data_IF_333360037699
#
_entry.id   IF_333360037699
#
_cell.length_a   1.000
_cell.length_b   1.000
_cell.length_c   1.000
_cell.angle_alpha   90.00
_cell.angle_beta   90.00
_cell.angle_gamma   90.00
#
_symmetry.space_group_name_H-M   'P 1'
#
loop_
_entity.id
_entity.type
_entity.pdbx_description
1 polymer ?
#
# COMPACT_ATOMS: atom_id res chain seq x y z
N UNK A 1 10.61 -24.85 -25.31
CA UNK A 1 11.68 -26.31 -24.33
C UNK A 1 12.03 -24.54 -23.28
N UNK A 2 11.91 -24.75 -21.91
CA UNK A 2 12.69 -24.16 -21.19
C UNK A 2 14.01 -24.82 -20.83
N UNK A 3 15.18 -24.45 -21.37
CA UNK A 3 16.59 -25.37 -20.45
C UNK A 3 16.34 -25.19 -19.10
N UNK A 4 16.30 -26.87 -19.15
CA UNK A 4 16.73 -26.85 -17.32
C UNK A 4 17.91 -26.64 -17.03
N UNK A 5 18.32 -25.30 -16.00
CA UNK A 5 19.55 -24.70 -15.41
C UNK A 5 19.93 -25.66 -14.65
N UNK A 6 20.98 -26.54 -14.14
CA UNK A 6 21.71 -27.17 -13.03
C UNK A 6 21.49 -26.20 -12.12
N UNK A 7 21.46 -26.65 -10.79
CA UNK A 7 21.30 -26.43 -9.70
C UNK A 7 22.24 -25.20 -8.92
N UNK A 8 23.56 -25.94 -9.58
CA UNK A 8 25.29 -25.42 -9.50
C UNK A 8 24.81 -24.06 -10.11
N UNK A 9 24.45 -24.04 -11.36
CA UNK A 9 24.68 -23.28 -11.90
C UNK A 9 23.63 -21.44 -11.70
N UNK A 10 22.57 -22.41 -11.07
CA UNK A 10 21.92 -21.14 -10.62
C UNK A 10 22.16 -20.44 -9.06
N UNK A 11 23.03 -21.50 -8.48
CA UNK A 11 23.68 -20.89 -7.05
C UNK A 11 25.20 -19.57 -7.97
N UNK A 12 26.29 -20.30 -8.94
CA UNK A 12 26.94 -19.27 -9.33
C UNK A 12 26.45 -17.65 -9.82
N UNK A 13 25.10 -17.84 -10.69
CA UNK A 13 24.55 -16.98 -10.98
C UNK A 13 23.95 -16.15 -9.55
N UNK A 14 23.27 -16.22 -8.98
CA UNK A 14 23.05 -15.97 -7.66
C UNK A 14 24.37 -14.91 -7.33
N UNK A 15 25.78 -15.56 -6.92
CA UNK A 15 26.67 -15.10 -6.55
C UNK A 15 27.31 -14.18 -7.06
N UNK A 16 26.70 -13.97 -8.57
CA UNK A 16 27.12 -12.57 -9.32
C UNK A 16 26.46 -11.07 -8.93
N UNK A 17 25.36 -11.55 -8.15
CA UNK A 17 24.43 -10.48 -8.04
C UNK A 17 24.95 -9.89 -6.43
N UNK A 18 25.20 -11.01 -5.47
CA UNK A 18 25.35 -10.66 -3.77
C UNK A 18 26.48 -9.48 -3.45
N UNK A 19 27.27 -9.26 -4.18
CA UNK A 19 28.01 -7.99 -3.84
C UNK A 19 27.21 -6.82 -4.16
N UNK A 20 26.34 -6.76 -5.51
CA UNK A 20 25.58 -5.81 -5.75
C UNK A 20 24.29 -5.37 -4.67
N UNK A 21 24.22 -6.69 -3.83
CA UNK A 21 23.50 -6.17 -2.99
C UNK A 21 23.19 -6.01 -1.68
N UNK A 22 24.42 -6.00 -1.46
CA UNK A 22 24.90 -6.10 -0.18
C UNK A 22 25.32 -4.52 -0.14
N UNK A 23 25.78 -3.68 -1.11
CA UNK A 23 25.75 -2.58 -1.61
C UNK A 23 24.50 -2.14 -1.89
N UNK A 24 23.69 -2.53 -2.05
CA UNK A 24 22.43 -1.97 -2.10
C UNK A 24 22.46 -0.92 -3.63
N UNK A 25 23.13 -2.23 -4.59
CA UNK A 25 23.27 -1.69 -6.12
C UNK A 25 22.25 -2.27 -7.06
N UNK A 26 21.12 -2.14 -6.94
CA UNK A 26 20.14 -3.11 -7.07
C UNK A 26 19.69 -2.56 -8.91
N UNK A 27 20.32 -1.86 -9.37
CA UNK A 27 20.20 -1.27 -10.62
C UNK A 27 21.79 -1.19 -11.15
N UNK A 28 22.18 -1.71 -12.31
CA UNK A 28 23.33 -2.08 -12.95
C UNK A 28 23.56 -2.23 -14.46
N UNK A 29 24.99 -1.75 -14.76
CA UNK A 29 25.15 -1.51 -16.24
C UNK A 29 25.83 -2.85 -16.60
N UNK A 30 24.83 -3.46 -17.62
CA UNK A 30 25.83 -5.25 -18.10
C UNK A 30 27.05 -4.97 -18.66
N UNK A 31 27.33 -4.14 -19.05
CA UNK A 31 28.49 -3.56 -20.39
C UNK A 31 29.70 -3.88 -18.94
N UNK A 32 29.88 -3.28 -18.08
CA UNK A 32 30.76 -2.74 -16.59
C UNK A 32 30.64 -4.17 -15.91
N UNK A 33 29.62 -5.31 -15.59
CA UNK A 33 29.73 -5.74 -14.28
C UNK A 33 29.02 -7.66 -14.26
N UNK A 34 29.36 -7.91 -15.90
CA UNK A 34 28.64 -9.39 -16.40
C UNK A 34 28.77 -9.81 -17.56
N UNK A 35 29.58 -10.67 -17.71
CA UNK A 35 29.39 -11.09 -19.12
C UNK A 35 28.23 -11.77 -19.58
N UNK A 36 28.43 -11.49 -21.11
CA UNK A 36 27.27 -11.04 -22.25
C UNK A 36 26.26 -13.10 -21.76
N UNK A 37 26.93 -14.18 -21.77
CA UNK A 37 26.78 -15.08 -21.43
C UNK A 37 25.76 -15.03 -20.38
N UNK A 38 26.46 -14.72 -19.27
CA UNK A 38 25.77 -14.98 -17.92
C UNK A 38 24.40 -13.77 -17.94
N UNK A 39 24.57 -12.60 -18.28
CA UNK A 39 23.24 -11.98 -18.51
C UNK A 39 22.03 -12.60 -19.13
N UNK A 40 22.11 -13.25 -20.28
CA UNK A 40 20.71 -14.17 -21.18
C UNK A 40 20.19 -14.97 -20.02
N UNK A 41 21.38 -15.47 -19.06
CA UNK A 41 20.91 -16.89 -18.02
C UNK A 41 20.18 -16.09 -16.59
N UNK A 42 20.52 -14.92 -16.71
CA UNK A 42 20.19 -14.14 -15.50
C UNK A 42 18.51 -13.81 -15.86
N UNK A 43 18.25 -13.23 -17.18
CA UNK A 43 17.22 -13.00 -17.37
C UNK A 43 16.08 -14.86 -17.81
N UNK A 44 16.56 -15.61 -18.50
CA UNK A 44 16.04 -16.46 -17.92
C UNK A 44 15.07 -17.48 -16.76
N UNK A 45 16.31 -16.58 -15.82
CA UNK A 45 15.78 -17.25 -14.35
C UNK A 45 15.37 -16.12 -13.70
N UNK A 46 14.12 -14.83 -14.55
CA UNK A 46 14.02 -14.18 -14.00
C UNK A 46 14.35 -13.31 -12.63
N UNK A 47 15.74 -13.09 -12.80
CA UNK A 47 16.65 -12.76 -11.28
C UNK A 47 16.69 -11.00 -11.86
N UNK A 48 16.44 -11.05 -13.06
CA UNK A 48 16.51 -9.59 -13.71
C UNK A 48 15.63 -9.15 -14.15
N UNK A 49 15.60 -7.50 -14.54
CA UNK A 49 14.54 -6.79 -15.20
C UNK A 49 15.33 -5.88 -16.16
N UNK A 50 14.77 -5.95 -17.07
CA UNK A 50 15.26 -4.88 -18.49
C UNK A 50 15.04 -3.65 -17.94
N UNK A 51 15.93 -2.58 -17.75
CA UNK A 51 15.08 -0.83 -17.84
C UNK A 51 15.28 -0.38 -18.68
N UNK A 52 16.43 -0.16 -19.27
CA UNK A 52 16.85 -0.29 -20.69
C UNK A 52 17.75 -0.91 -21.45
N UNK A 53 18.42 -0.67 -22.75
CA UNK A 53 19.33 -1.08 -23.11
C UNK A 53 20.52 -1.28 -22.41
N UNK A 54 20.92 -2.31 -21.99
CA UNK A 54 22.11 -2.36 -21.20
C UNK A 54 22.63 -2.01 -19.76
N UNK A 55 21.05 -1.77 -19.08
CA UNK A 55 20.62 -1.40 -17.66
C UNK A 55 19.84 -2.34 -17.66
N UNK A 56 19.74 -2.99 -16.34
CA UNK A 56 18.90 -4.05 -15.44
C UNK A 56 18.69 -4.10 -14.17
N UNK A 57 17.76 -4.09 -13.62
CA UNK A 57 17.25 -4.41 -12.27
C UNK A 57 17.12 -5.59 -11.50
N UNK A 58 17.42 -5.99 -10.43
CA UNK A 58 17.95 -6.87 -10.10
C UNK A 58 16.35 -7.05 -8.92
N UNK A 59 15.94 -8.77 -9.22
CA UNK A 59 15.01 -8.74 -8.58
C UNK A 59 14.19 -9.96 -7.92
N UNK A 60 13.31 -10.58 -7.42
CA UNK A 60 12.85 -11.73 -6.88
C UNK A 60 12.62 -12.59 -8.12
N UNK A 61 13.43 -13.95 -8.30
CA UNK A 61 12.89 -15.12 -9.64
C UNK A 61 11.32 -15.04 -9.95
N UNK A 62 10.32 -15.07 -8.41
CA UNK A 62 9.06 -15.64 -9.03
C UNK A 62 8.55 -13.88 -8.98
N UNK A 63 8.46 -13.22 -9.07
CA UNK A 63 8.37 -11.63 -8.84
C UNK A 63 7.96 -11.05 -10.53
N UNK A 64 6.40 -10.32 -10.79
CA UNK A 64 6.59 -10.29 -12.27
C UNK A 64 7.29 -8.95 -12.63
N UNK A 65 7.76 -8.55 -13.81
CA UNK A 65 8.60 -7.76 -14.17
C UNK A 65 8.15 -6.55 -14.14
N UNK A 66 7.08 -6.22 -14.36
CA UNK A 66 6.29 -5.04 -14.23
C UNK A 66 5.95 -4.69 -12.86
N UNK A 67 5.51 -5.82 -12.14
CA UNK A 67 5.74 -5.29 -10.44
C UNK A 67 7.16 -4.84 -9.83
N UNK A 68 8.06 -6.03 -10.47
CA UNK A 68 9.44 -5.10 -9.91
C UNK A 68 10.07 -3.81 -10.50
N UNK A 69 9.10 -3.52 -10.79
CA UNK A 69 9.46 -1.71 -12.14
C UNK A 69 8.60 -0.94 -10.85
N UNK A 70 7.73 -1.51 -10.72
CA UNK A 70 6.53 -0.68 -10.12
C UNK A 70 7.06 -0.43 -8.62
N UNK A 71 7.53 -1.25 -8.02
CA UNK A 71 8.09 -1.39 -6.28
C UNK A 71 9.28 -0.78 -6.30
N UNK A 72 10.21 -0.71 -7.08
CA UNK A 72 11.79 -0.03 -7.57
C UNK A 72 11.63 1.78 -7.90
N UNK A 73 10.51 1.70 -8.45
CA UNK A 73 9.75 3.66 -9.42
C UNK A 73 10.33 4.73 -9.19
N UNK A 74 10.82 4.42 -7.09
CA UNK A 74 11.93 5.47 -7.18
C UNK A 74 13.25 5.72 -7.15
N UNK A 75 13.78 4.45 -7.22
CA UNK A 75 15.29 4.19 -7.37
C UNK A 75 15.33 3.77 -9.09
N UNK A 76 14.37 3.81 -10.01
CA UNK A 76 14.45 3.73 -10.74
C UNK A 76 14.74 5.49 -11.65
N UNK A 77 13.74 6.38 -11.19
CA UNK A 77 13.64 7.65 -11.40
C UNK A 77 14.65 8.13 -11.16
N UNK A 78 15.79 8.44 -9.89
CA UNK A 78 16.82 8.60 -9.33
C UNK A 78 17.98 8.08 -10.24
N UNK A 79 17.84 7.05 -10.56
CA UNK A 79 19.14 6.07 -11.70
C UNK A 79 18.77 7.19 -12.44
N UNK A 80 17.33 7.05 -13.36
CA UNK A 80 17.74 7.64 -15.14
C UNK A 80 17.34 9.03 -14.82
N UNK A 81 17.12 9.84 -13.36
CA UNK A 81 17.73 11.09 -13.81
C UNK A 81 19.05 11.40 -13.18
N UNK A 82 19.74 10.72 -12.75
CA UNK A 82 21.39 10.95 -12.19
C UNK A 82 21.96 10.85 -13.66
N UNK A 83 21.30 10.54 -14.82
CA UNK A 83 22.49 10.68 -15.95
C UNK A 83 22.25 12.22 -16.60
N UNK A 84 21.61 13.34 -15.88
CA UNK A 84 21.87 14.33 -15.97
C UNK A 84 22.31 15.08 -14.74
N UNK A 85 23.26 16.16 -15.22
CA UNK A 85 23.86 16.66 -14.36
C UNK A 85 22.58 17.67 -13.33
N UNK A 86 21.74 18.39 -13.87
CA UNK A 86 20.79 19.13 -13.39
C UNK A 86 18.87 18.24 -13.36
N UNK A 87 18.87 17.49 -12.73
CA UNK A 87 17.24 17.06 -13.14
C UNK A 87 16.25 17.20 -11.56
N UNK A 88 14.68 17.20 -12.00
CA UNK A 88 13.86 16.67 -10.80
C UNK A 88 12.87 16.56 -11.74
N UNK A 89 11.78 15.70 -10.56
CA UNK A 89 10.31 15.48 -11.36
C UNK A 89 9.54 17.05 -11.41
N UNK A 90 8.76 16.30 -12.42
CA UNK A 90 7.72 18.25 -12.91
C UNK A 90 6.24 17.43 -12.72
N UNK A 91 5.84 18.18 -12.77
CA UNK A 91 3.96 18.37 -13.95
C UNK A 91 3.33 17.82 -12.76
N UNK A 92 2.59 17.22 -12.94
CA UNK A 92 1.67 16.19 -12.22
C UNK A 92 2.26 15.00 -11.31
N UNK A 93 3.76 14.23 -11.87
CA UNK A 93 4.23 13.47 -11.02
C UNK A 93 4.35 14.04 -9.84
N UNK A 94 5.49 15.37 -9.74
CA UNK A 94 6.13 15.71 -9.09
C UNK A 94 4.73 16.43 -7.87
N UNK A 95 3.34 16.56 -8.39
CA UNK A 95 2.48 16.21 -7.37
C UNK A 95 1.93 15.50 -6.27
N UNK A 96 1.98 14.24 -7.42
CA UNK A 96 1.38 13.01 -6.95
C UNK A 96 2.27 12.25 -5.86
N UNK A 97 4.20 12.41 -5.75
CA UNK A 97 4.83 12.63 -4.73
C UNK A 97 4.81 13.27 -3.66
N UNK A 98 4.35 14.62 -3.82
CA UNK A 98 4.22 15.34 -2.59
C UNK A 98 2.72 15.00 -2.30
N UNK A 99 1.60 14.63 -2.56
CA UNK A 99 0.56 14.70 -1.79
C UNK A 99 0.41 12.63 -1.53
N UNK A 100 1.01 11.61 -2.12
CA UNK A 100 0.44 10.42 -1.84
C UNK A 100 2.21 9.77 -1.51
N UNK A 101 3.77 10.20 -1.81
CA UNK A 101 4.60 9.69 -1.75
C UNK A 101 5.11 8.60 -2.77
N UNK A 102 3.52 8.78 -3.56
CA UNK A 102 3.97 7.57 -5.30
C UNK A 102 3.27 7.91 -6.03
N UNK A 103 3.54 7.97 -7.47
CA UNK A 103 2.77 7.90 -8.23
C UNK A 103 1.70 6.93 -9.32
N UNK A 104 0.21 7.11 -9.56
CA UNK A 104 -0.39 6.62 -10.34
C UNK A 104 -0.34 6.30 -11.83
N UNK A 105 0.05 7.71 -12.10
CA UNK A 105 0.66 7.60 -14.05
C UNK A 105 1.69 6.83 -14.48
N UNK A 106 1.32 6.52 -15.10
CA UNK A 106 2.14 5.80 -16.60
C UNK A 106 2.89 6.41 -16.97
N UNK A 107 2.60 8.22 -17.01
CA UNK A 107 3.73 9.10 -17.68
C UNK A 107 4.36 9.88 -16.16
N UNK A 108 5.80 9.74 -16.55
CA UNK A 108 6.70 10.00 -15.61
C UNK A 108 7.23 11.26 -16.26
N UNK A 109 7.12 12.65 -15.81
CA UNK A 109 8.13 13.42 -16.12
C UNK A 109 8.77 14.08 -15.30
N UNK A 110 9.87 13.98 -16.04
CA UNK A 110 11.62 13.82 -15.45
C UNK A 110 11.54 15.43 -16.42
N UNK A 111 12.39 16.51 -15.53
CA UNK A 111 12.76 17.92 -16.07
C UNK A 111 14.14 17.76 -16.30
N UNK A 112 14.62 18.39 -17.25
CA UNK A 112 16.10 18.64 -17.07
C UNK A 112 16.67 19.32 -17.61
N UNK A 113 18.03 20.04 -17.18
CA UNK A 113 18.58 21.75 -17.91
C UNK A 113 18.81 21.37 -19.17
N UNK A 114 19.11 20.29 -19.91
CA UNK A 114 19.38 20.47 -21.09
C UNK A 114 18.41 20.54 -22.16
N UNK A 115 18.69 20.96 -23.33
CA UNK A 115 17.36 21.13 -24.07
C UNK A 115 17.02 19.63 -25.24
N UNK A 116 16.97 18.65 -24.29
CA UNK A 116 16.57 17.03 -24.85
C UNK A 116 14.63 16.82 -24.40
N UNK A 117 14.08 16.66 -25.50
CA UNK A 117 12.74 15.83 -25.57
C UNK A 117 12.65 14.78 -26.12
N UNK A 118 12.74 13.45 -24.96
CA UNK A 118 12.77 12.17 -25.07
C UNK A 118 11.59 11.14 -24.16
N UNK A 119 11.06 10.22 -24.80
CA UNK A 119 10.78 9.32 -24.32
C UNK A 119 11.56 7.82 -23.70
N UNK A 120 11.36 7.83 -22.81
CA UNK A 120 12.08 6.19 -22.67
C UNK A 120 10.77 5.53 -21.98
N UNK A 121 10.73 3.93 -22.24
CA UNK A 121 9.24 2.76 -22.11
C UNK A 121 10.40 2.20 -21.06
N UNK A 122 9.81 1.83 -19.84
CA UNK A 122 10.03 0.76 -18.51
C UNK A 122 9.08 0.15 -18.37
N UNK A 123 9.11 -1.08 -18.88
CA UNK A 123 7.66 -1.98 -18.29
C UNK A 123 6.60 -1.21 -18.51
N UNK A 124 5.58 -0.79 -18.04
CA UNK A 124 4.33 -0.26 -18.44
C UNK A 124 4.20 1.53 -17.89
N UNK A 125 5.38 2.24 -17.70
CA UNK A 125 5.48 3.46 -17.71
C UNK A 125 6.47 4.01 -18.98
N UNK A 126 6.07 5.32 -19.09
CA UNK A 126 6.47 6.59 -20.30
C UNK A 126 7.47 7.09 -19.29
N UNK A 127 8.61 7.33 -19.38
CA UNK A 127 9.80 8.84 -18.87
C UNK A 127 9.64 8.95 -19.72
N UNK A 128 9.30 10.77 -19.46
CA UNK A 128 9.08 11.65 -20.72
C UNK A 128 10.38 12.48 -20.07
N UNK A 129 11.55 12.99 -20.87
CA UNK A 129 12.40 13.96 -20.61
C UNK A 129 12.11 15.47 -20.97
N UNK A 130 11.99 15.98 -20.61
CA UNK A 130 11.54 17.22 -21.02
C UNK A 130 12.53 18.70 -20.80
N UNK A 131 13.14 18.97 -21.68
CA UNK A 131 13.69 20.53 -21.47
C UNK A 131 13.50 21.58 -20.12
N UNK A 132 14.14 21.98 -19.44
CA UNK A 132 13.74 23.55 -18.65
C UNK A 132 14.99 24.36 -18.39
N UNK A 133 15.55 25.06 -18.99
CA UNK A 133 16.60 25.79 -19.27
C UNK A 133 16.98 26.28 -17.63
N UNK A 134 15.79 26.49 -17.19
CA UNK A 134 15.57 27.72 -15.89
C UNK A 134 15.63 26.72 -14.53
N UNK A 135 15.85 25.34 -15.09
CA UNK A 135 16.66 24.42 -13.83
C UNK A 135 17.20 24.67 -13.18
N UNK A 136 17.39 25.01 -11.84
CA UNK A 136 18.50 25.40 -10.85
C UNK A 136 17.93 24.65 -9.80
N UNK A 137 19.38 24.54 -8.71
CA UNK A 137 19.51 23.94 -7.70
C UNK A 137 17.93 24.52 -6.65
N UNK A 138 18.39 25.78 -6.85
CA UNK A 138 17.20 26.84 -5.63
C UNK A 138 15.85 26.35 -5.81
N UNK A 139 15.55 25.75 -7.22
CA UNK A 139 13.91 25.21 -7.63
C UNK A 139 13.70 24.01 -7.13
N UNK A 140 14.67 23.19 -6.51
CA UNK A 140 14.42 21.67 -6.81
C UNK A 140 14.30 21.76 -5.12
N UNK A 141 13.45 20.66 -4.72
CA UNK A 141 13.30 20.32 -3.61
C UNK A 141 13.53 18.38 -3.49
N UNK A 142 14.32 17.82 -2.41
CA UNK A 142 14.81 16.96 -2.22
C UNK A 142 13.68 16.15 -0.87
N UNK A 143 13.27 15.27 -1.64
CA UNK A 143 12.36 14.58 -0.57
C UNK A 143 12.74 12.91 -0.61
N UNK A 144 12.77 12.49 0.84
CA UNK A 144 13.24 10.51 1.11
C UNK A 144 11.62 10.34 0.87
N UNK A 145 11.65 10.00 -0.53
CA UNK A 145 10.76 8.42 -1.14
C UNK A 145 11.26 7.49 -1.13
N UNK A 146 10.43 6.50 0.13
CA UNK A 146 11.29 5.09 0.36
C UNK A 146 12.50 5.21 0.30
N UNK A 147 13.16 5.21 1.43
CA UNK A 147 14.61 6.01 1.50
C UNK A 147 15.27 6.23 0.22
N UNK A 148 14.66 6.93 -0.57
CA UNK A 148 15.03 6.93 -1.53
C UNK A 148 14.98 8.76 -2.00
N UNK A 149 15.88 9.52 -2.01
CA UNK A 149 16.45 11.13 -2.42
C UNK A 149 15.94 11.27 -3.24
N UNK A 150 14.53 11.95 -3.67
CA UNK A 150 13.74 12.35 -5.25
C UNK A 150 13.92 13.10 -5.36
N UNK A 151 14.70 14.30 -6.09
CA UNK A 151 14.39 15.52 -6.70
C UNK A 151 12.97 15.95 -7.23
N UNK A 152 12.78 17.14 -6.72
CA UNK A 152 11.38 17.41 -7.35
C UNK A 152 11.36 19.12 -7.09
N UNK A 153 10.64 19.50 -8.11
CA UNK A 153 10.15 20.90 -8.31
C UNK A 153 9.58 21.58 -6.91
N UNK A 154 10.18 22.44 -6.91
CA UNK A 154 9.72 23.16 -5.25
C UNK A 154 8.19 23.44 -5.42
N UNK A 155 7.55 23.40 -4.64
CA UNK A 155 5.99 23.47 -4.50
C UNK A 155 5.70 24.55 -4.80
N UNK A 156 6.06 26.05 -4.65
CA UNK A 156 5.93 27.00 -4.89
C UNK A 156 6.27 27.19 -6.56
N UNK A 157 7.64 26.97 -7.49
CA UNK A 157 7.06 26.59 -8.66
C UNK A 157 6.62 25.67 -9.77
N UNK A 158 6.04 24.60 -8.92
CA UNK A 158 5.33 23.56 -8.95
C UNK A 158 3.73 24.18 -9.40
N UNK A 159 3.44 25.00 -8.02
CA UNK A 159 2.02 25.36 -8.32
C UNK A 159 1.82 26.33 -9.36
N UNK A 160 2.97 27.36 -9.68
CA UNK A 160 2.89 28.19 -10.60
C UNK A 160 2.81 27.36 -12.26
N UNK A 161 3.60 26.25 -11.96
CA UNK A 161 3.64 25.72 -13.08
C UNK A 161 2.31 24.83 -14.24
N UNK A 162 1.83 24.12 -13.02
CA UNK A 162 0.77 23.68 -12.74
C UNK A 162 -0.61 24.58 -13.16
N UNK A 163 -1.00 25.72 -12.75
CA UNK A 163 -1.71 26.75 -12.94
C UNK A 163 -1.68 27.56 -14.33
N UNK A 164 -0.27 27.58 -14.75
CA UNK A 164 -0.06 28.49 -15.99
C UNK A 164 -0.64 27.21 -17.14
N UNK A 165 -0.33 25.65 -17.14
CA UNK A 165 -0.51 24.85 -18.07
C UNK A 165 -2.11 23.67 -18.17
N UNK A 166 -2.92 24.29 -17.45
CA UNK A 166 -3.94 23.66 -16.71
C UNK A 166 -5.28 24.02 -17.84
N UNK A 167 -5.83 22.54 -18.60
CA UNK A 167 -7.14 22.49 -19.12
C UNK A 167 -7.91 23.21 -18.23
N UNK A 168 -9.41 23.73 -18.68
CA UNK A 168 -10.43 24.02 -17.99
C UNK A 168 -10.95 22.97 -17.13
N UNK A 169 -10.80 21.83 -17.20
CA UNK A 169 -11.11 20.60 -17.07
C UNK A 169 -10.46 20.24 -15.88
N UNK A 170 -9.23 20.11 -15.85
CA UNK A 170 -8.15 20.08 -14.78
C UNK A 170 -8.36 21.25 -13.87
N UNK A 171 -8.81 21.98 -14.33
CA UNK A 171 -8.02 23.50 -13.06
C UNK A 171 -9.47 23.18 -11.91
N UNK A 172 -10.51 22.78 -11.76
CA UNK A 172 -10.95 22.69 -10.64
C UNK A 172 -10.52 21.32 -9.60
N UNK A 173 -9.56 20.34 -9.73
CA UNK A 173 -9.99 19.37 -9.21
C UNK A 173 -7.69 20.20 -8.21
N UNK A 174 -7.11 21.12 -9.09
CA UNK A 174 -6.28 21.57 -8.57
C UNK A 174 -6.32 22.68 -7.90
N UNK A 175 -7.50 22.98 -7.89
CA UNK A 175 -7.75 24.58 -7.14
C UNK A 175 -8.04 23.93 -5.91
N UNK A 176 -8.43 22.34 -5.54
CA UNK A 176 -9.04 22.54 -4.26
C UNK A 176 -7.68 21.88 -3.64
N UNK A 177 -6.21 21.57 -4.37
CA UNK A 177 -5.39 20.79 -4.12
C UNK A 177 -4.52 21.60 -3.34
N UNK A 178 -4.24 22.72 -4.46
CA UNK A 178 -3.17 23.69 -3.79
C UNK A 178 -3.12 24.52 -2.72
N UNK A 179 -4.57 25.08 -2.17
CA UNK A 179 -4.32 25.29 -0.46
C UNK A 179 -4.09 24.43 0.33
N UNK A 180 -3.56 22.95 0.33
CA UNK A 180 -3.68 22.19 0.98
C UNK A 180 -2.44 22.24 0.83
N UNK A 181 -1.37 22.03 -0.12
CA UNK A 181 0.18 21.83 -0.99
C UNK A 181 0.24 23.00 -0.01
N UNK A 182 0.38 24.56 -0.07
CA UNK A 182 0.92 25.81 1.00
C UNK A 182 0.50 25.63 1.75
N UNK A 183 0.00 24.98 2.55
CA UNK A 183 -0.61 24.64 4.02
C UNK A 183 0.70 23.45 4.73
N UNK A 184 1.06 22.48 4.12
CA UNK A 184 1.63 21.37 4.23
C UNK A 184 3.03 21.56 3.85
N UNK A 185 3.40 22.02 3.47
CA UNK A 185 4.40 22.17 2.46
C UNK A 185 5.38 23.69 2.86
N UNK A 186 4.51 24.62 3.71
CA UNK A 186 5.50 25.95 4.29
C UNK A 186 5.48 26.80 2.91
N UNK A 187 4.45 27.31 2.23
CA UNK A 187 5.18 27.98 0.92
C UNK A 187 5.51 29.31 0.80
N UNK A 188 6.73 29.78 0.30
CA UNK A 188 7.51 30.85 0.41
C UNK A 188 6.59 32.08 -0.42
N UNK A 189 5.58 32.45 -0.26
CA UNK A 189 4.98 34.06 -0.80
C UNK A 189 5.78 34.69 -1.78
N UNK A 190 6.97 35.00 -1.39
CA UNK A 190 7.90 36.16 -1.89
C UNK A 190 8.75 35.32 -3.51
N UNK A 191 9.01 33.95 -3.01
CA UNK A 191 9.70 32.98 -3.60
C UNK A 191 8.73 32.90 -5.05
N UNK A 192 7.54 32.72 -4.56
CA UNK A 192 6.49 32.11 -5.72
C UNK A 192 5.82 33.49 -6.59
N UNK A 193 5.96 34.92 -5.82
CA UNK A 193 5.59 35.96 -6.52
C UNK A 193 7.27 35.89 -7.72
N UNK A 194 8.11 36.10 -7.08
CA UNK A 194 9.76 36.33 -7.56
C UNK A 194 9.89 35.45 -9.20
N UNK A 195 9.20 34.06 -8.88
CA UNK A 195 9.15 33.44 -9.53
C UNK A 195 7.81 33.45 -11.04
N UNK A 196 6.77 33.48 -10.87
CA UNK A 196 5.57 34.36 -11.71
C UNK A 196 6.25 35.65 -12.23
N UNK A 197 6.51 36.78 -12.10
CA UNK A 197 7.43 38.06 -12.62
C UNK A 197 8.66 37.23 -13.26
N UNK A 198 9.56 36.47 -12.89
CA UNK A 198 10.68 36.29 -13.93
C UNK A 198 10.00 34.51 -14.82
N UNK A 199 9.44 34.35 -14.66
CA UNK A 199 8.63 33.38 -15.96
C UNK A 199 7.57 34.12 -16.64
N UNK A 200 7.21 35.36 -16.35
CA UNK A 200 6.18 35.90 -17.17
C UNK A 200 4.98 35.07 -17.27
N UNK A 201 4.69 34.55 -15.73
CA UNK A 201 3.09 33.99 -15.11
C UNK A 201 2.25 34.51 -14.90
N UNK A 202 2.39 35.86 -15.01
CA UNK A 202 1.16 37.01 -14.09
C UNK A 202 0.06 36.15 -13.95
N UNK A 203 -0.77 35.41 -14.71
CA UNK A 203 -2.05 35.07 -14.78
C UNK A 203 -2.13 33.92 -14.10
N UNK A 204 -1.38 33.02 -14.07
CA UNK A 204 -1.36 31.87 -13.21
C UNK A 204 -1.17 32.51 -11.65
N UNK A 205 -0.17 33.67 -11.02
CA UNK A 205 0.06 34.21 -9.81
C UNK A 205 -1.83 34.74 -9.58
N UNK A 206 -1.91 35.55 -10.17
CA UNK A 206 -3.52 36.24 -10.04
C UNK A 206 -4.71 34.99 -9.74
N UNK A 207 -4.67 33.67 -10.35
CA UNK A 207 -5.23 32.39 -10.33
C UNK A 207 -4.67 31.93 -8.88
N UNK A 208 -4.24 31.83 -8.28
CA UNK A 208 -3.38 31.48 -7.22
C UNK A 208 -3.82 32.50 -6.34
N UNK A 209 -3.50 33.59 -6.13
CA UNK A 209 -4.13 34.80 -5.07
C UNK A 209 -5.64 34.74 -5.02
N UNK A 210 -6.40 34.74 -5.79
CA UNK A 210 -7.42 34.44 -6.29
C UNK A 210 -8.27 33.29 -5.83
N UNK A 211 -7.16 31.55 -5.66
CA UNK A 211 -7.77 30.67 -4.30
C UNK A 211 -7.01 30.77 -3.45
N UNK A 212 -6.07 31.75 -2.76
CA UNK A 212 -6.20 31.75 -1.38
C UNK A 212 -6.89 32.74 -0.80
N UNK A 213 -7.39 33.85 -1.59
CA UNK A 213 -8.51 35.09 -0.68
C UNK A 213 -9.78 34.27 -0.75
N UNK A 214 -10.04 33.30 -1.40
CA UNK A 214 -11.67 32.35 -1.60
C UNK A 214 -10.78 30.77 -0.18
N UNK A 215 -10.02 31.02 0.21
CA UNK A 215 -9.86 29.66 0.65
C UNK A 215 -9.12 29.97 2.10
N UNK A 216 -8.98 31.60 2.01
CA UNK A 216 -8.76 31.43 3.86
C UNK A 216 -9.88 31.59 5.14
N UNK A 217 -11.29 31.23 4.44
CA UNK A 217 -12.49 30.94 5.21
C UNK A 217 -12.62 29.81 5.23
N UNK A 218 -12.07 28.82 4.81
CA UNK A 218 -12.55 27.64 4.55
C UNK A 218 -11.25 26.36 4.23
N UNK A 219 -9.97 26.83 4.78
CA UNK A 219 -9.08 25.84 4.80
C UNK A 219 -9.33 24.71 5.79
N UNK A 220 -9.41 23.84 5.45
CA UNK A 220 -9.77 22.07 6.50
C UNK A 220 -8.25 22.23 7.14
N UNK A 221 -8.73 22.01 8.23
CA UNK A 221 -7.98 22.17 9.43
C UNK A 221 -6.74 20.42 8.98
N UNK A 222 -7.17 19.76 8.09
CA UNK A 222 -7.19 18.46 7.84
C UNK A 222 -5.84 18.50 6.23
N UNK A 223 -4.91 17.77 6.46
CA UNK A 223 -3.61 17.81 5.59
C UNK A 223 -4.95 16.99 4.28
N UNK A 224 -3.78 17.21 2.87
CA UNK A 224 -4.91 16.50 2.09
C UNK A 224 -4.34 15.12 1.79
N UNK A 225 -3.97 13.93 1.68
CA UNK A 225 -4.24 13.18 2.41
C UNK A 225 -4.87 12.87 3.14
N UNK A 226 -5.91 13.15 3.79
CA UNK A 226 -6.93 13.10 4.93
C UNK A 226 -8.20 13.45 4.02
N UNK A 227 -8.63 14.70 3.50
CA UNK A 227 -9.44 15.16 2.42
C UNK A 227 -9.67 13.69 1.16
N UNK A 228 -8.59 13.50 0.77
CA UNK A 228 -8.64 13.05 0.16
C UNK A 228 -9.30 11.09 0.40
N UNK A 229 -8.73 10.59 1.57
CA UNK A 229 -9.17 9.59 2.24
C UNK A 229 -10.64 9.84 2.32
N UNK A 230 -11.09 10.80 3.08
CA UNK A 230 -12.70 11.21 3.45
C UNK A 230 -13.17 10.95 2.31
N UNK A 231 -12.84 11.49 0.67
CA UNK A 231 -13.43 11.87 -0.34
C UNK A 231 -13.72 10.42 -0.88
N UNK A 232 -12.71 9.51 -0.91
CA UNK A 232 -12.83 8.12 -1.93
C UNK A 232 -13.50 7.44 -0.08
N UNK A 233 -13.66 7.18 0.90
CA UNK A 233 -14.81 6.95 1.39
C UNK A 233 -16.09 6.99 1.92
N UNK A 234 -16.43 8.36 1.16
CA UNK A 234 -17.48 8.91 1.19
C UNK A 234 -18.14 7.73 -0.26
N UNK A 235 -17.28 7.65 -1.08
CA UNK A 235 -17.71 6.72 -2.65
C UNK A 235 -17.85 5.39 -1.66
N UNK A 236 -16.95 4.93 -1.29
CA UNK A 236 -17.29 4.02 -0.37
C UNK A 236 -18.67 3.09 -0.49
N UNK A 237 -19.22 4.36 0.77
CA UNK A 237 -20.48 4.30 1.47
C UNK A 237 -21.23 4.33 0.38
N UNK A 238 -21.40 5.31 -0.55
CA UNK A 238 -22.44 5.59 -1.68
C UNK A 238 -23.03 4.17 -2.59
N UNK A 239 -21.09 3.72 -2.67
CA UNK A 239 -21.15 2.74 -3.94
C UNK A 239 -21.95 1.25 -3.24
N UNK A 240 -21.53 0.61 -2.10
CA UNK A 240 -22.12 -0.36 -0.95
C UNK A 240 -23.26 -0.49 -1.13
N UNK A 241 -24.35 0.73 -0.99
CA UNK A 241 -25.66 0.55 -0.61
C UNK A 241 -26.21 0.26 -2.07
N UNK A 242 -25.62 -0.22 -3.28
CA UNK A 242 -25.83 -0.46 -4.40
C UNK A 242 -25.93 -2.29 -4.43
N UNK A 243 -25.35 -2.39 -3.07
CA UNK A 243 -25.14 -4.41 -3.03
C UNK A 243 -26.27 -4.91 -2.21
N UNK A 244 -27.46 -5.35 -2.18
CA UNK A 244 -28.23 -5.47 -1.22
C UNK A 244 -27.92 -6.40 0.10
N UNK A 245 -28.45 -6.07 0.98
CA UNK A 245 -27.90 -6.78 2.52
C UNK A 245 -29.18 -7.17 3.04
N UNK A 246 -30.53 -6.51 3.02
CA UNK A 246 -31.60 -6.31 3.52
C UNK A 246 -32.41 -8.18 3.64
N UNK A 247 -32.01 -9.15 3.18
CA UNK A 247 -32.03 -10.23 3.08
C UNK A 247 -31.21 -11.52 4.36
N UNK A 248 -30.07 -11.11 4.46
CA UNK A 248 -29.42 -10.95 5.65
C UNK A 248 -30.02 -10.82 7.29
N UNK A 249 -29.93 -11.77 7.78
CA UNK A 249 -30.69 -11.43 8.97
C UNK A 249 -30.13 -11.97 10.17
N UNK A 250 -29.84 -10.89 11.08
CA UNK A 250 -28.78 -11.13 12.57
C UNK A 250 -29.36 -12.39 13.23
N UNK A 251 -28.79 -13.76 13.80
CA UNK A 251 -29.19 -14.05 14.90
C UNK A 251 -28.85 -13.50 16.49
N UNK A 252 -29.85 -13.25 17.25
CA UNK A 252 -29.87 -12.38 18.52
C UNK A 252 -28.72 -13.40 19.19
N UNK A 253 -28.93 -14.80 19.62
CA UNK A 253 -28.12 -15.94 20.34
C UNK A 253 -26.97 -15.69 20.00
N UNK A 254 -26.05 -14.99 21.50
CA UNK A 254 -24.70 -14.78 21.10
C UNK A 254 -23.90 -16.22 21.46
N UNK A 255 -24.61 -17.57 21.80
CA UNK A 255 -23.74 -18.56 22.86
C UNK A 255 -23.87 -19.53 21.43
N UNK A 256 -25.27 -19.33 21.01
CA UNK A 256 -24.82 -19.95 19.42
C UNK A 256 -23.77 -19.60 18.23
N UNK A 257 -23.63 -18.15 17.96
CA UNK A 257 -22.65 -17.59 17.18
C UNK A 257 -21.16 -17.79 17.68
N UNK A 258 -21.00 -18.05 19.26
CA UNK A 258 -19.34 -18.08 19.61
C UNK A 258 -19.12 -19.70 19.66
N UNK A 259 -20.25 -20.31 19.82
CA UNK A 259 -19.54 -22.02 19.74
C UNK A 259 -19.66 -22.31 18.12
N UNK A 260 -20.49 -22.10 17.47
CA UNK A 260 -19.81 -22.10 15.53
C UNK A 260 -18.50 -21.66 15.46
N UNK A 261 -17.87 -20.15 16.28
CA UNK A 261 -17.06 -19.84 15.86
C UNK A 261 -15.66 -20.31 15.99
N UNK A 262 -16.17 -20.97 17.55
CA UNK A 262 -15.00 -21.75 18.29
C UNK A 262 -14.91 -23.26 17.37
N UNK A 263 -15.92 -24.01 17.11
CA UNK A 263 -15.79 -25.20 16.42
C UNK A 263 -15.25 -24.80 15.14
N UNK A 264 -15.44 -23.86 14.50
CA UNK A 264 -14.68 -23.42 13.19
C UNK A 264 -13.23 -22.91 12.92
N UNK A 265 -12.50 -22.56 14.74
CA UNK A 265 -11.39 -22.16 14.86
C UNK A 265 -10.31 -22.32 14.11
N UNK A 266 -10.53 -24.19 14.22
CA UNK A 266 -9.07 -24.76 13.35
C UNK A 266 -8.68 -24.96 11.77
N UNK A 267 -10.07 -25.09 11.59
CA UNK A 267 -10.49 -24.56 10.03
C UNK A 267 -10.06 -23.14 9.06
N UNK A 268 -10.20 -22.06 10.35
CA UNK A 268 -10.58 -20.93 10.21
C UNK A 268 -8.54 -20.38 9.84
N UNK A 269 -8.27 -20.74 11.24
CA UNK A 269 -6.66 -20.85 11.22
C UNK A 269 -5.68 -21.44 10.04
N UNK A 270 -6.29 -22.60 9.82
CA UNK A 270 -5.65 -23.22 8.52
C UNK A 270 -5.84 -21.90 7.21
N UNK A 271 -7.20 -21.90 6.98
CA UNK A 271 -7.75 -21.13 5.42
C UNK A 271 -6.87 -19.44 5.81
N UNK A 272 -6.61 -18.91 7.17
CA UNK A 272 -6.43 -17.64 7.14
C UNK A 272 -4.82 -17.15 6.88
N UNK A 273 -4.20 -18.18 7.82
CA UNK A 273 -2.73 -18.37 7.07
C UNK A 273 -2.54 -18.91 5.93
N UNK A 274 -2.75 -19.81 4.98
CA UNK A 274 -2.42 -20.56 4.25
C UNK A 274 -2.46 -19.34 2.58
N UNK A 275 -4.21 -17.93 2.96
CA UNK A 275 -4.17 -17.47 2.44
C UNK A 275 -3.15 -16.56 2.34
N UNK A 276 -2.16 -15.94 3.21
CA UNK A 276 -1.55 -14.89 3.16
C UNK A 276 -0.02 -15.90 2.58
N UNK A 277 0.14 -17.22 2.58
CA UNK A 277 1.45 -17.90 1.89
C UNK A 277 1.74 -18.47 2.80
N UNK A 278 1.67 -19.04 3.93
CA UNK A 278 2.12 -20.00 5.20
C UNK A 278 1.92 -20.87 4.57
N UNK A 279 2.49 -22.39 4.64
CA UNK A 279 2.81 -23.62 4.54
C UNK A 279 2.92 -24.67 5.74
N UNK A 280 1.19 -24.61 6.00
CA UNK A 280 0.99 -25.55 6.86
C UNK A 280 0.08 -26.75 6.57
N UNK A 281 -0.25 -28.14 7.13
CA UNK A 281 -1.65 -28.32 6.86
C UNK A 281 -2.62 -28.75 7.48
N UNK A 282 -3.91 -28.77 7.10
CA UNK A 282 -5.21 -29.31 8.23
C UNK A 282 -4.29 -29.91 10.16
N UNK A 283 -4.11 -31.14 9.41
CA UNK A 283 -3.60 -31.86 10.34
C UNK A 283 -2.47 -31.16 11.49
N UNK A 284 -1.68 -30.95 11.13
CA UNK A 284 -0.47 -29.95 11.58
C UNK A 284 -1.26 -28.69 12.45
N UNK A 285 -2.21 -28.26 12.18
CA UNK A 285 -2.47 -26.76 12.61
C UNK A 285 -3.42 -27.44 14.11
N UNK A 286 -4.52 -28.74 13.63
CA UNK A 286 -5.06 -29.31 14.73
C UNK A 286 -4.25 -29.97 15.78
N UNK A 287 -3.16 -30.56 15.24
CA UNK A 287 -2.08 -31.25 16.30
C UNK A 287 -1.70 -30.61 17.14
N UNK A 288 -1.18 -28.99 16.47
CA UNK A 288 -0.15 -27.61 17.01
C UNK A 288 -1.19 -26.82 18.34
N UNK A 289 -2.55 -26.75 17.67
CA UNK A 289 -3.44 -26.41 18.55
C UNK A 289 -4.24 -27.20 19.46
N UNK A 290 -3.88 -28.65 19.82
CA UNK A 290 -3.99 -29.63 20.10
C UNK A 290 -3.06 -29.65 21.35
N UNK A 291 -2.12 -28.91 21.58
CA UNK A 291 -0.90 -29.27 22.19
C UNK A 291 -0.05 -30.74 21.79
N UNK A 292 -0.60 -31.29 20.72
CA UNK A 292 0.23 -32.66 20.37
C UNK A 292 1.24 -32.43 19.55
N UNK A 293 1.67 -31.20 19.15
CA UNK A 293 2.69 -30.83 18.50
C UNK A 293 3.49 -29.82 18.60
N UNK A 294 5.04 -29.93 19.11
CA UNK A 294 5.92 -29.33 18.76
C UNK A 294 5.74 -28.19 18.10
N UNK A 295 6.64 -26.59 18.10
CA UNK A 295 7.33 -25.78 16.72
C UNK A 295 8.13 -26.03 16.73
N UNK A 296 8.62 -26.08 15.82
CA UNK A 296 10.24 -26.89 15.21
C UNK A 296 11.24 -25.63 15.37
N UNK A 297 12.19 -25.67 16.06
CA UNK A 297 13.03 -24.57 16.11
C UNK A 297 13.71 -24.29 14.69
N UNK A 298 13.70 -24.65 13.62
CA UNK A 298 14.25 -24.05 12.66
C UNK A 298 13.51 -23.76 11.69
N UNK A 299 13.15 -25.04 10.54
CA UNK A 299 12.50 -24.80 9.41
C UNK A 299 11.33 -24.82 9.54
N UNK A 300 10.30 -23.70 9.16
CA UNK A 300 8.97 -23.92 9.39
C UNK A 300 8.61 -22.72 10.24
N UNK A 301 9.53 -22.44 11.24
CA UNK A 301 8.93 -21.74 12.68
C UNK A 301 8.41 -20.69 12.53
N UNK A 302 8.05 -19.79 11.64
CA UNK A 302 7.77 -18.57 10.90
C UNK A 302 6.30 -19.40 10.42
N UNK A 303 6.07 -20.47 10.07
CA UNK A 303 4.18 -21.09 10.00
C UNK A 303 3.87 -21.17 11.40
N UNK A 304 4.52 -22.13 12.15
CA UNK A 304 3.61 -22.52 13.26
C UNK A 304 3.23 -21.52 14.04
N UNK A 305 4.38 -20.32 14.20
CA UNK A 305 3.76 -19.50 15.09
C UNK A 305 2.89 -18.31 14.92
N UNK A 306 2.96 -18.22 13.28
CA UNK A 306 1.81 -17.26 12.54
C UNK A 306 0.54 -18.15 13.01
N UNK A 307 0.04 -19.42 13.47
CA UNK A 307 -0.83 -20.47 13.51
C UNK A 307 -1.11 -20.19 15.20
N UNK A 308 -0.18 -20.09 15.92
CA UNK A 308 -0.36 -19.61 17.42
C UNK A 308 -0.65 -18.55 17.84
N UNK A 309 0.05 -17.75 16.67
CA UNK A 309 -0.46 -15.36 16.88
C UNK A 309 -2.22 -16.05 16.48
N UNK A 310 -2.62 -16.67 15.09
CA UNK A 310 -3.68 -16.51 15.07
C UNK A 310 -4.79 -17.17 16.02
N UNK A 311 -4.38 -18.20 16.80
CA UNK A 311 -5.15 -18.91 17.98
C UNK A 311 -5.23 -17.71 19.11
N UNK A 312 -4.34 -16.70 19.54
CA UNK A 312 -4.29 -16.03 20.15
C UNK A 312 -5.07 -15.17 20.22
N UNK A 313 -5.39 -14.28 19.07
CA UNK A 313 -5.75 -13.07 18.79
C UNK A 313 -7.15 -13.82 18.70
N UNK A 314 -7.68 -15.05 17.98
CA UNK A 314 -9.08 -15.82 17.78
C UNK A 314 -9.83 -15.77 19.44
N UNK A 315 -8.88 -15.95 20.13
CA UNK A 315 -9.57 -16.23 21.75
C UNK A 315 -9.45 -15.02 22.21
N UNK A 316 -8.59 -13.94 22.21
CA UNK A 316 -9.26 -12.71 22.97
C UNK A 316 -9.98 -11.80 22.00
N UNK A 317 -10.96 -12.00 20.73
CA UNK A 317 -11.51 -11.80 20.36
C UNK A 317 -13.11 -11.96 20.73
N UNK A 318 -12.94 -13.24 20.72
CA UNK A 318 -13.99 -13.81 21.38
C UNK A 318 -14.28 -13.60 22.82
N UNK A 319 -13.59 -13.21 23.50
CA UNK A 319 -13.51 -12.89 24.77
C UNK A 319 -14.23 -11.18 24.95
N UNK A 320 -13.64 -10.16 23.91
CA UNK A 320 -14.30 -9.11 23.19
C UNK A 320 -15.37 -8.83 22.90
N UNK A 321 -15.67 -9.85 22.10
CA UNK A 321 -17.07 -9.78 21.58
C UNK A 321 -18.30 -10.10 22.55
N UNK A 322 -18.07 -11.19 23.57
CA UNK A 322 -18.95 -11.22 24.74
C UNK A 322 -19.36 -10.11 25.28
N UNK A 323 -18.12 -8.98 25.39
CA UNK A 323 -18.82 -7.90 26.04
C UNK A 323 -18.70 -6.63 25.33
N UNK A 324 -18.87 -6.65 23.74
CA UNK A 324 -19.34 -5.77 22.79
C UNK A 324 -20.42 -6.20 21.98
N UNK A 325 -21.17 -7.54 22.25
CA UNK A 325 -22.03 -7.64 21.19
C UNK A 325 -23.75 -7.04 21.19
N UNK A 326 -23.85 -6.77 19.73
CA UNK A 326 -24.97 -5.67 19.78
C UNK A 326 -24.28 -4.01 19.65
N UNK A 327 -23.00 -3.57 19.92
CA UNK A 327 -22.74 -2.80 19.78
C UNK A 327 -20.88 -2.75 19.36
N UNK A 328 -20.53 -2.88 18.22
CA UNK A 328 -19.27 -3.47 17.64
C UNK A 328 -18.59 -2.17 17.84
N UNK A 329 -17.75 -1.83 18.16
CA UNK A 329 -17.01 -0.83 18.16
C UNK A 329 -15.37 -0.45 17.46
N UNK A 330 -14.90 -0.41 16.94
CA UNK A 330 -13.24 -0.15 16.08
C UNK A 330 -12.99 1.22 16.80
N UNK A 331 -11.67 0.83 17.21
CA UNK A 331 -10.94 2.13 18.04
C UNK A 331 -9.55 1.07 18.10
N UNK A 332 -8.39 2.12 17.88
CA UNK A 332 -7.49 2.15 17.70
C UNK A 332 -6.58 0.82 18.71
N UNK A 333 -6.99 1.11 19.92
CA UNK A 333 -6.24 -0.08 20.81
C UNK A 333 -7.02 -1.40 20.34
N UNK A 334 -8.39 -1.74 20.07
CA UNK A 334 -8.89 -3.07 19.60
C UNK A 334 -7.45 -3.62 18.37
N UNK A 335 -7.76 -2.63 17.54
CA UNK A 335 -6.71 -2.86 16.37
C UNK A 335 -5.34 -3.24 16.62
N UNK A 336 -4.55 -2.51 17.94
CA UNK A 336 -3.64 -2.86 17.81
C UNK A 336 -3.28 -4.11 18.80
N UNK A 337 -4.33 -4.29 19.80
CA UNK A 337 -4.54 -5.45 20.85
C UNK A 337 -4.52 -6.63 19.58
N UNK A 338 -5.62 -6.89 18.59
CA UNK A 338 -5.43 -8.07 17.76
C UNK A 338 -3.82 -8.29 16.67
N UNK A 339 -3.21 -7.06 16.68
CA UNK A 339 -1.84 -7.56 16.03
C UNK A 339 -0.75 -7.62 17.33
N UNK A 340 -1.07 -7.28 18.11
CA UNK A 340 -0.32 -7.73 19.76
C UNK A 340 -0.22 -8.97 19.60
N UNK A 341 -1.58 -9.76 19.86
CA UNK A 341 -2.05 -11.39 20.37
C UNK A 341 -1.29 -11.94 18.63
N UNK A 342 -1.76 -11.57 17.60
CA UNK A 342 -1.00 -12.17 15.85
C UNK A 342 1.02 -12.60 16.40
N UNK A 343 1.30 -11.67 16.92
CA UNK A 343 2.74 -11.57 16.84
C UNK A 343 3.27 -12.12 18.21
N UNK A 344 2.71 -11.73 19.34
CA UNK A 344 2.93 -12.31 20.80
C UNK A 344 3.87 -14.11 20.68
N UNK A 345 3.36 -14.98 19.96
CA UNK A 345 4.32 -15.75 19.86
C UNK A 345 5.70 -15.79 19.51
N UNK A 346 6.29 -14.72 18.49
CA UNK A 346 6.94 -14.34 17.54
C UNK A 346 8.06 -13.58 18.63
N UNK A 347 7.47 -12.55 19.51
CA UNK A 347 8.29 -12.27 20.89
C UNK A 347 8.87 -13.53 21.85
N UNK A 348 7.93 -14.64 22.49
CA UNK A 348 8.26 -15.61 23.30
C UNK A 348 9.34 -16.19 22.52
N UNK A 349 9.18 -16.76 21.01
CA UNK A 349 10.94 -17.40 20.40
C UNK A 349 12.21 -16.20 20.46
N UNK A 350 11.79 -14.79 20.62
CA UNK A 350 13.21 -13.91 20.49
C UNK A 350 13.34 -13.38 19.19
N UNK A 351 12.38 -13.64 17.94
CA UNK A 351 12.11 -12.93 16.71
C UNK A 351 11.87 -11.89 16.82
N UNK A 352 10.66 -11.34 17.17
CA UNK A 352 10.45 -10.08 17.50
C UNK A 352 10.28 -9.49 19.09
N UNK A 353 10.75 -7.93 18.91
CA UNK A 353 11.07 -7.51 20.85
C UNK A 353 9.88 -7.15 20.57
N UNK A 354 9.25 -7.14 22.21
CA UNK A 354 8.56 -6.75 22.83
C UNK A 354 8.39 -5.33 22.72
N UNK A 355 8.44 -4.41 22.60
CA UNK A 355 8.41 -2.63 22.65
C UNK A 355 7.77 -2.68 20.72
N UNK A 356 8.17 -3.57 19.89
CA UNK A 356 7.68 -3.60 18.48
C UNK A 356 6.11 -3.71 18.76
N UNK A 357 5.78 -4.44 19.37
CA UNK A 357 4.55 -5.10 19.24
C UNK A 357 3.05 -4.24 19.04
N UNK A 358 2.21 -4.13 18.05
CA UNK A 358 1.16 -3.35 18.27
C UNK A 358 1.64 -1.95 17.66
N UNK A 359 2.86 -1.88 17.21
CA UNK A 359 3.27 -0.28 16.58
C UNK A 359 3.04 -0.29 15.13
N UNK A 360 2.28 1.07 14.53
CA UNK A 360 2.45 1.43 12.82
C UNK A 360 3.61 1.17 12.46
N UNK A 361 3.84 0.79 11.57
CA UNK A 361 5.05 0.47 10.96
C UNK A 361 5.60 2.28 10.44
N UNK A 362 6.97 2.57 10.53
CA UNK A 362 7.62 3.45 10.80
C UNK A 362 8.73 3.08 9.14
N UNK A 363 8.50 2.35 8.49
CA UNK A 363 9.46 2.21 7.19
C UNK A 363 8.26 1.34 5.76
N UNK A 364 8.45 1.89 4.82
CA UNK A 364 7.68 1.46 3.53
C UNK A 364 7.73 0.18 3.67
N UNK A 365 6.58 -0.67 3.22
CA UNK A 365 5.57 -2.09 2.87
C UNK A 365 5.87 -2.12 1.00
N UNK A 366 5.35 -3.47 0.80
CA UNK A 366 4.98 -3.80 -0.44
C UNK A 366 4.20 -5.12 -0.30
N UNK A 367 3.00 -4.76 -0.71
CA UNK A 367 2.30 -6.02 -1.11
C UNK A 367 2.98 -7.37 -1.79
N UNK A 368 2.37 -8.05 -1.57
CA UNK A 368 3.34 -9.36 -2.52
C UNK A 368 2.21 -9.79 -3.42
N UNK A 369 2.73 -9.39 -4.74
CA UNK A 369 2.10 -9.67 -5.97
C UNK A 369 0.38 -9.08 -6.40
N UNK A 370 0.78 -7.35 -5.55
CA UNK A 370 -0.03 -6.49 -5.65
C UNK A 370 0.31 -5.17 -6.58
N UNK A 371 0.19 -5.09 -7.42
CA UNK A 371 0.25 -3.00 -8.03
C UNK A 371 -0.19 -1.98 -6.87
N UNK A 372 -0.61 -2.17 -5.96
CA UNK A 372 -1.09 -1.16 -5.36
C UNK A 372 0.19 -1.06 -4.22
N UNK A 373 1.03 0.12 -4.20
CA UNK A 373 1.52 0.49 -2.95
C UNK A 373 1.17 1.26 -1.58
N UNK A 374 0.79 0.68 -0.87
CA UNK A 374 0.53 1.21 0.36
C UNK A 374 1.04 2.49 0.41
N UNK A 375 0.38 3.81 1.40
CA UNK A 375 0.44 5.09 2.14
C UNK A 375 2.02 5.27 2.53
N UNK A 376 2.67 6.78 2.32
CA UNK A 376 4.04 6.56 2.75
C UNK A 376 3.68 6.43 4.65
N UNK A 377 4.70 5.15 5.48
CA UNK A 377 4.48 5.66 6.93
C UNK A 377 4.26 6.47 7.63
N UNK A 378 4.89 7.86 7.22
CA UNK A 378 4.39 8.98 8.38
C UNK A 378 3.04 9.26 8.25
N UNK A 379 2.27 8.92 7.33
CA UNK A 379 0.66 9.37 7.12
C UNK A 379 -0.27 8.53 7.58
N UNK A 380 0.54 7.22 7.91
CA UNK A 380 -0.17 6.10 8.80
C UNK A 380 -1.13 6.83 9.82
N UNK A 381 -0.26 7.34 10.88
CA UNK A 381 -1.33 7.63 11.85
C UNK A 381 -2.58 8.55 11.95
N UNK A 382 -2.38 9.56 10.84
CA UNK A 382 -3.71 10.14 10.54
C UNK A 382 -4.61 9.34 9.92
N UNK A 383 -4.23 8.36 9.07
CA UNK A 383 -5.41 7.78 8.41
C UNK A 383 -5.65 6.82 9.08
N UNK A 384 -5.47 6.58 9.99
CA UNK A 384 -5.86 5.35 11.11
C UNK A 384 -6.91 5.91 11.70
N UNK A 385 -6.57 7.74 12.44
CA UNK A 385 -7.72 8.65 13.15
C UNK A 385 -8.73 8.61 12.14
N UNK A 386 -8.21 9.27 11.02
CA UNK A 386 -9.28 9.22 9.96
C UNK A 386 -10.34 8.22 9.92
N UNK A 387 -9.40 6.62 9.50
CA UNK A 387 -10.35 5.46 9.34
C UNK A 387 -11.25 4.96 10.52
N UNK A 388 -10.77 5.05 11.75
CA UNK A 388 -11.67 5.01 12.84
C UNK A 388 -13.07 6.21 12.55
N UNK A 389 -12.19 7.35 12.71
CA UNK A 389 -13.96 8.11 12.79
C UNK A 389 -14.93 8.32 11.99
N UNK A 390 -14.31 7.89 10.31
CA UNK A 390 -15.39 7.02 9.75
C UNK A 390 -16.02 6.16 10.12
N UNK A 391 -15.78 5.27 10.40
CA UNK A 391 -16.13 4.15 10.94
C UNK A 391 -17.79 3.80 11.79
N UNK A 392 -17.37 4.37 12.83
CA UNK A 392 -18.26 5.48 13.49
C UNK A 392 -19.76 5.31 12.87
N UNK A 393 -19.53 6.10 11.50
CA UNK A 393 -21.09 6.65 10.64
C UNK A 393 -21.64 5.52 9.98
N UNK A 394 -21.33 4.19 9.92
CA UNK A 394 -21.34 3.25 9.00
C UNK A 394 -22.61 2.85 9.87
N UNK A 395 -24.13 3.07 9.64
CA UNK A 395 -25.35 1.93 10.04
C UNK A 395 -25.55 0.97 9.96
N UNK A 396 -25.28 -0.07 9.14
CA UNK A 396 -25.19 -0.65 8.29
C UNK A 396 -23.64 -1.91 8.62
N UNK A 397 -24.08 -3.13 9.78
CA UNK A 397 -23.47 -3.18 10.23
C UNK A 397 -22.64 -4.32 9.15
N UNK A 398 -23.21 -5.12 8.29
CA UNK A 398 -22.65 -5.80 7.02
C UNK A 398 -21.73 -5.04 5.84
N UNK A 399 -22.49 -3.61 5.77
CA UNK A 399 -20.70 -2.86 5.53
C UNK A 399 -19.63 -2.27 5.54
N UNK A 400 -20.22 -1.86 7.46
CA UNK A 400 -19.39 -1.55 8.32
C UNK A 400 -18.39 -2.82 8.05
N UNK A 401 -18.44 -3.93 8.38
CA UNK A 401 -17.23 -5.13 8.20
C UNK A 401 -16.88 -5.27 6.91
N UNK A 402 -17.27 -4.80 5.69
CA UNK A 402 -16.84 -4.80 4.55
C UNK A 402 -15.81 -3.58 4.09
N UNK A 403 -16.35 -2.32 4.53
CA UNK A 403 -15.29 -1.41 4.30
C UNK A 403 -14.33 -1.28 5.52
N UNK A 404 -14.54 -1.62 6.26
CA UNK A 404 -13.75 -1.57 7.54
C UNK A 404 -12.20 -2.27 7.15
N UNK A 405 -12.75 -3.99 6.72
CA UNK A 405 -11.99 -4.74 6.07
C UNK A 405 -11.09 -4.36 4.90
N UNK A 406 -11.42 -3.64 3.87
CA UNK A 406 -11.01 -3.38 2.39
C UNK A 406 -9.98 -1.69 2.96
N UNK A 407 -10.34 -0.87 4.00
CA UNK A 407 -9.40 0.01 3.78
C UNK A 407 -8.45 0.09 4.70
N UNK A 408 -8.60 -0.96 5.90
CA UNK A 408 -7.48 -1.30 6.61
C UNK A 408 -6.24 -1.84 5.86
N UNK A 409 -6.99 -2.85 5.22
CA UNK A 409 -5.87 -3.10 4.05
C UNK A 409 -5.12 -2.54 3.14
N UNK A 410 -5.94 -1.64 2.94
CA UNK A 410 -5.50 -0.40 2.02
C UNK A 410 -4.48 0.34 2.75
N UNK A 411 -4.65 1.30 3.83
CA UNK A 411 -4.16 1.96 4.77
C UNK A 411 -2.72 1.17 5.07
N UNK A 412 -2.27 -0.22 5.49
CA UNK A 412 -1.69 -1.18 5.22
C UNK A 412 -0.71 -0.82 6.78
N UNK A 413 -1.35 -0.45 8.36
CA UNK A 413 -0.48 0.44 8.95
C UNK A 413 0.48 -0.53 9.76
N UNK A 414 0.60 -1.78 9.35
CA UNK A 414 1.63 -2.64 10.05
C UNK A 414 2.92 -3.05 9.03
N UNK A 415 3.70 -3.60 9.35
CA UNK A 415 5.16 -4.23 8.96
C UNK A 415 4.20 -5.55 8.12
N UNK A 416 3.79 -6.06 8.97
CA UNK A 416 3.14 -8.13 8.51
C UNK A 416 2.00 -7.83 9.24
N UNK A 417 1.34 -8.64 9.21
CA UNK A 417 -0.24 -9.19 9.91
C UNK A 417 -1.41 -8.56 9.55
N UNK A 418 -1.72 -7.35 8.33
CA UNK A 418 -2.63 -6.66 8.66
C UNK A 418 -3.89 -7.21 7.64
N UNK A 419 -3.25 -8.53 6.89
CA UNK A 419 -4.38 -9.23 6.40
C UNK A 419 -5.15 -9.65 7.31
N UNK A 420 -4.75 -10.67 8.23
CA UNK A 420 -4.58 -11.49 9.52
C UNK A 420 -5.61 -10.28 10.07
N UNK A 421 -5.02 -9.11 10.46
CA UNK A 421 -5.89 -8.28 11.33
C UNK A 421 -7.34 -7.78 10.84
N UNK A 422 -7.21 -7.29 9.48
CA UNK A 422 -8.65 -6.92 8.56
C UNK A 422 -9.52 -8.12 8.53
N UNK A 423 -9.39 -9.60 8.65
CA UNK A 423 -10.45 -10.45 8.59
C UNK A 423 -11.00 -10.37 9.97
N UNK A 424 -10.18 -10.64 10.98
CA UNK A 424 -10.32 -10.36 12.31
C UNK A 424 -11.16 -9.23 12.73
N UNK A 425 -10.88 -7.60 13.01
CA UNK A 425 -11.71 -6.99 12.66
C UNK A 425 -12.93 -7.08 12.00
N UNK A 426 -13.15 -7.50 10.46
CA UNK A 426 -14.60 -8.09 9.69
C UNK A 426 -15.20 -8.61 10.71
N UNK A 427 -14.74 -10.22 11.09
CA UNK A 427 -15.22 -11.03 11.90
C UNK A 427 -15.68 -10.35 13.51
N UNK A 428 -15.30 -10.19 13.97
CA UNK A 428 -15.69 -8.57 15.43
C UNK A 428 -16.95 -8.59 15.04
N UNK A 429 -16.72 -7.32 13.87
CA UNK A 429 -18.17 -6.60 13.65
C UNK A 429 -19.07 -7.47 13.12
N UNK A 430 -19.29 -8.35 12.12
CA UNK A 430 -20.01 -9.48 11.83
C UNK A 430 -20.68 -10.34 13.54
N UNK A 431 -19.97 -10.74 13.95
CA UNK A 431 -20.40 -11.45 15.40
C UNK A 431 -21.22 -10.85 16.41
N UNK A 432 -20.36 -9.60 16.58
CA UNK A 432 -21.00 -8.68 17.58
C UNK A 432 -21.99 -7.89 17.02
N UNK A 433 -22.46 -8.08 15.88
CA UNK A 433 -23.95 -8.02 15.12
C UNK A 433 -25.06 -8.82 14.45
N UNK A 434 -24.73 -10.06 15.20
CA UNK A 434 -25.69 -11.07 14.96
C UNK A 434 -25.16 -12.15 13.92
N UNK A 435 -24.31 -12.01 12.68
CA UNK A 435 -23.94 -12.76 11.76
C UNK A 435 -22.56 -13.70 12.32
N UNK A 436 -22.47 -14.98 11.65
CA UNK A 436 -21.47 -16.35 11.81
C UNK A 436 -20.38 -15.29 11.56
N UNK A 437 -19.50 -16.61 12.01
CA UNK A 437 -17.92 -15.75 11.93
C UNK A 437 -17.89 -16.36 10.36
N UNK A 438 -16.94 -15.86 9.48
CA UNK A 438 -16.80 -16.04 7.82
C UNK A 438 -15.28 -16.03 7.69
N UNK A 439 -15.41 -17.20 6.67
CA UNK A 439 -13.93 -17.76 6.65
C UNK A 439 -13.60 -17.81 5.25
N UNK A 440 -12.95 -17.41 4.86
CA UNK A 440 -11.60 -16.73 3.71
C UNK A 440 -11.11 -17.81 3.14
N UNK A 441 -11.79 -18.86 2.33
CA UNK A 441 -11.08 -20.21 1.99
C UNK A 441 -9.88 -20.04 1.34
N UNK A 442 -9.19 -20.89 1.34
CA UNK A 442 -7.63 -20.92 0.12
C UNK A 442 -7.98 -20.76 -1.32
N UNK A 443 -8.81 -21.75 -1.59
CA UNK A 443 -9.36 -22.28 -3.02
C UNK A 443 -10.19 -20.75 -3.35
N UNK A 444 -10.09 -19.72 -2.75
CA UNK A 444 -11.17 -18.40 -3.10
C UNK A 444 -9.87 -17.12 -3.18
N UNK A 445 -8.56 -17.59 -2.75
CA UNK A 445 -7.49 -16.58 -2.78
C UNK A 445 -7.28 -15.86 -3.49
N UNK A 446 -7.42 -16.29 -5.04
CA UNK A 446 -7.24 -15.23 -6.19
C UNK A 446 -8.60 -14.29 -6.50
N UNK A 447 -9.46 -14.67 -6.06
CA UNK A 447 -10.56 -13.75 -5.95
C UNK A 447 -10.98 -13.33 -4.93
N UNK A 448 -9.94 -13.36 -4.00
CA UNK A 448 -10.48 -12.26 -2.25
C UNK A 448 -9.08 -11.66 -2.60
N UNK A 449 -7.84 -11.60 -3.25
CA UNK A 449 -7.15 -10.57 -3.62
C UNK A 449 -7.43 -9.75 -4.79
N UNK A 450 -7.81 -10.84 -5.88
CA UNK A 450 -8.30 -9.56 -7.01
C UNK A 450 -9.61 -8.77 -7.01
N UNK A 451 -10.22 -8.68 -5.90
CA UNK A 451 -11.18 -8.02 -5.34
C UNK A 451 -10.43 -6.88 -5.05
N UNK A 452 -9.70 -7.10 -3.20
CA UNK A 452 -8.81 -6.11 -3.04
C UNK A 452 -8.18 -5.14 -3.74
N UNK A 453 -6.94 -5.57 -4.48
CA UNK A 453 -6.50 -5.31 -5.80
C UNK A 453 -7.95 -3.85 -5.84
N UNK A 454 -8.90 -3.98 -6.56
CA UNK A 454 -9.66 -3.29 -7.15
C UNK A 454 -10.17 -1.88 -6.43
N UNK A 455 -10.30 -2.46 -4.78
CA UNK A 455 -10.23 -1.35 -3.98
C UNK A 455 -9.08 -0.50 -3.99
N UNK A 456 -7.98 -1.07 -3.68
CA UNK A 456 -6.54 -0.96 -3.33
C UNK A 456 -6.55 0.25 -4.69
N UNK A 457 -6.63 -0.44 -5.83
CA UNK A 457 -6.01 0.88 -6.96
C UNK A 457 -7.41 1.50 -8.19
N UNK A 458 -8.15 1.07 -7.92
CA UNK A 458 -9.26 1.55 -8.65
C UNK A 458 -10.47 2.23 -7.58
N UNK A 459 -10.50 2.00 -6.41
CA UNK A 459 -11.36 2.14 -5.40
C UNK A 459 -12.44 2.24 -5.70
N UNK A 460 -12.90 1.18 -6.19
CA UNK A 460 -13.90 0.28 -6.62
C UNK A 460 -14.69 -0.54 -5.69
N UNK A 461 -15.53 -0.70 -4.32
CA UNK A 461 -15.46 -1.53 -3.42
C UNK A 461 -16.68 -2.57 -3.97
N UNK A 462 -17.63 -2.25 -4.71
CA UNK A 462 -18.80 -3.21 -5.05
C UNK A 462 -18.18 -4.60 -5.34
N UNK A 463 -17.22 -5.40 -5.74
CA UNK A 463 -16.91 -6.41 -6.23
C UNK A 463 -16.44 -7.13 -4.83
N UNK A 464 -15.82 -6.43 -4.08
CA UNK A 464 -15.01 -6.98 -2.50
C UNK A 464 -16.42 -7.48 -1.78
N UNK A 465 -17.76 -6.14 -1.46
CA UNK A 465 -18.50 -6.10 -1.14
C UNK A 465 -19.37 -7.47 -1.60
N UNK A 466 -19.87 -7.80 -2.72
CA UNK A 466 -20.16 -8.50 -3.44
C UNK A 466 -19.63 -10.08 -3.19
N UNK A 467 -18.18 -10.31 -3.13
CA UNK A 467 -17.30 -11.14 -2.43
C UNK A 467 -17.75 -11.65 -1.21
N UNK A 468 -17.76 -10.64 -0.07
CA UNK A 468 -17.73 -11.11 1.51
C UNK A 468 -19.26 -11.37 1.41
N UNK A 469 -20.01 -10.51 1.44
CA UNK A 469 -21.93 -10.76 1.28
C UNK A 469 -21.99 -12.42 0.64
N UNK A 470 -21.54 -12.46 -0.45
CA UNK A 470 -21.63 -14.24 -0.76
C UNK A 470 -21.50 -14.82 -0.15
N UNK A 471 -20.46 -15.04 0.66
CA UNK A 471 -19.53 -16.05 1.79
C UNK A 471 -20.29 -15.25 3.49
N UNK A 472 -21.07 -14.56 3.66
CA UNK A 472 -22.02 -14.29 4.83
C UNK A 472 -23.60 -15.69 4.77
N UNK A 473 -23.60 -14.93 3.01
CA UNK A 473 -25.08 -15.83 2.67
C UNK A 473 -24.83 -17.68 2.72
N UNK A 474 -23.62 -17.84 2.28
CA UNK A 474 -23.19 -19.51 2.59
C UNK A 474 -23.00 -20.35 3.48
N UNK A 475 -22.84 -18.98 4.98
CA UNK A 475 -22.70 -19.54 6.22
C UNK A 475 -24.23 -19.75 7.01
N UNK A 476 -25.33 -19.43 6.11
CA UNK A 476 -26.63 -19.31 6.95
C UNK A 476 -27.15 -20.66 7.98
#
# INVERSE_FOLDING_TARGET
>A
MKKVISENIRTKLKAILVPLVEKEQYIFYSQKMIKLTNLKSLIDLGLIAKIKAGVYLIKNPNEDNKLAIQKNLPVIIKFLGEEYKNWCLGGSTALEYYLYGQTFQKKIRILIKDKINKNLKVGNYIFEFRGNKNLTKEIINILPINKTPLKLLSPEHLTINLLHRLSPNELPKIKEIIPSLFRDYHFDSEKLNQYALKEKKIKALKTFESLLSKTSRKLSANPIWIIQYNKEYKKYVSDIKKVKTNHLKPNNNLQILIDNAIENKKYDAYHSTTVEGYNITPEEVSKLLDGKLDIPKEKRLADFLAIKGYAMAFDFLIKKIKNDFGHPKINEKLIKDIQTHLWTPNVNYGILEKKNLGLYRHEPVYIRNSFYVPPNWIKVPDLMDSYIKSMCQIKNKIYYSVISHGDLVKIHPFIDGNGRTARFLMNYILLCSGYKWVTIRNDHRDKYFKTLEQVQTKGEIIPFAKFIINLIERNK
#
